data_IF_950406867824
#
_entry.id   IF_950406867824
#
_cell.length_a   1.000
_cell.length_b   1.000
_cell.length_c   1.000
_cell.angle_alpha   90.00
_cell.angle_beta   90.00
_cell.angle_gamma   90.00
#
_symmetry.space_group_name_H-M   'P 1'
#
loop_
_entity.id
_entity.type
_entity.pdbx_description
1 polymer ?
#
# COMPACT_ATOMS: atom_id res chain seq x y z
N UNK A 1 -5.63 -24.39 -1.62
CA UNK A 1 -5.41 -23.29 -1.55
C UNK A 1 -5.36 -22.41 0.29
N UNK A 2 -4.42 -22.82 0.54
CA UNK A 2 -4.83 -22.42 2.25
C UNK A 2 -4.11 -20.87 1.91
N UNK A 3 -5.42 -20.05 1.96
CA UNK A 3 -5.31 -18.69 2.46
C UNK A 3 -4.22 -18.18 3.63
N UNK A 4 -3.80 -17.76 4.25
CA UNK A 4 -2.89 -17.54 5.37
C UNK A 4 -4.05 -17.26 6.54
N UNK A 5 -4.36 -18.85 7.28
CA UNK A 5 -5.26 -18.69 8.41
C UNK A 5 -5.54 -17.31 8.90
N UNK A 6 -6.33 -16.57 9.11
CA UNK A 6 -6.52 -15.46 9.68
C UNK A 6 -6.31 -14.14 8.98
N UNK A 7 -6.32 -14.35 8.13
CA UNK A 7 -6.52 -13.02 7.42
C UNK A 7 -8.10 -12.84 6.69
N UNK A 8 -8.83 -11.48 7.43
CA UNK A 8 -9.96 -11.32 6.63
C UNK A 8 -9.44 -10.48 5.02
N UNK A 9 -9.26 -11.14 4.18
CA UNK A 9 -8.81 -10.27 2.62
C UNK A 9 -10.56 -10.32 2.26
N UNK A 10 -10.57 -9.20 1.80
CA UNK A 10 -11.87 -8.74 1.02
C UNK A 10 -12.33 -9.77 0.02
N UNK A 11 -13.39 -10.45 -0.42
CA UNK A 11 -13.44 -11.41 -1.43
C UNK A 11 -14.99 -11.65 -1.69
N UNK A 12 -14.95 -12.21 -2.68
CA UNK A 12 -16.33 -12.70 -3.16
C UNK A 12 -16.30 -13.64 -4.07
N UNK A 13 -17.64 -14.13 -4.18
CA UNK A 13 -17.98 -15.29 -4.79
C UNK A 13 -18.74 -15.05 -6.06
N UNK A 14 -17.68 -15.86 -7.37
CA UNK A 14 -17.36 -15.86 -8.49
C UNK A 14 -18.85 -17.51 -8.72
N UNK A 15 -20.33 -17.06 -9.28
CA UNK A 15 -20.84 -18.45 -9.65
C UNK A 15 -20.27 -18.47 -11.47
N UNK A 16 -19.80 -19.74 -11.36
CA UNK A 16 -19.52 -20.28 -13.07
C UNK A 16 -20.47 -20.71 -13.52
N UNK A 17 -21.32 -21.25 -14.81
CA UNK A 17 -21.86 -22.00 -15.26
C UNK A 17 -20.91 -22.46 -16.22
N UNK A 18 -20.71 -24.23 -16.05
CA UNK A 18 -20.01 -24.69 -17.03
C UNK A 18 -21.17 -25.90 -17.61
N UNK A 19 -20.77 -25.72 -18.66
CA UNK A 19 -21.35 -26.88 -20.02
C UNK A 19 -20.22 -27.90 -21.07
N UNK A 20 -20.74 -28.95 -20.24
CA UNK A 20 -19.73 -29.98 -20.97
C UNK A 20 -20.66 -30.60 -22.00
N UNK A 21 -19.80 -30.64 -23.56
CA UNK A 21 -20.01 -30.83 -24.53
C UNK A 21 -19.94 -32.70 -25.23
N UNK A 22 -20.15 -33.09 -25.93
CA UNK A 22 -19.92 -34.23 -26.33
C UNK A 22 -19.19 -33.82 -28.05
N UNK A 23 -18.96 -35.04 -28.91
CA UNK A 23 -18.33 -34.69 -29.87
C UNK A 23 -19.26 -34.29 -31.23
N UNK A 24 -20.77 -34.08 -30.70
CA UNK A 24 -21.79 -33.50 -31.94
C UNK A 24 -21.80 -32.21 -31.33
N UNK A 25 -21.40 -31.43 -30.47
CA UNK A 25 -21.52 -30.24 -29.74
C UNK A 25 -23.34 -30.25 -29.25
N UNK A 26 -23.38 -31.41 -28.41
CA UNK A 26 -24.37 -31.55 -27.69
C UNK A 26 -24.21 -31.46 -25.83
N UNK A 27 -24.88 -30.78 -25.10
CA UNK A 27 -24.55 -30.61 -23.94
C UNK A 27 -25.51 -31.87 -23.11
N UNK A 28 -24.27 -32.14 -22.41
CA UNK A 28 -24.45 -33.87 -22.25
C UNK A 28 -24.24 -33.30 -20.38
N UNK A 29 -24.14 -32.23 -20.04
CA UNK A 29 -23.87 -32.45 -18.41
C UNK A 29 -23.38 -30.74 -18.35
N UNK A 30 -24.55 -30.15 -17.32
CA UNK A 30 -24.03 -28.47 -16.86
C UNK A 30 -24.10 -28.41 -15.24
N UNK A 31 -22.88 -28.10 -14.85
CA UNK A 31 -22.55 -27.38 -13.79
C UNK A 31 -22.33 -26.72 -13.13
N UNK A 32 -23.02 -26.08 -11.90
CA UNK A 32 -22.70 -24.60 -10.82
C UNK A 32 -21.00 -24.79 -10.94
N UNK A 33 -20.50 -24.04 -10.46
CA UNK A 33 -19.60 -24.19 -10.00
C UNK A 33 -18.79 -22.50 -8.81
N UNK A 34 -18.70 -22.64 -7.72
CA UNK A 34 -18.54 -21.48 -6.97
C UNK A 34 -17.42 -21.24 -6.32
N UNK A 35 -16.60 -20.07 -6.77
CA UNK A 35 -15.25 -20.10 -6.68
C UNK A 35 -15.03 -18.65 -5.40
N UNK A 36 -14.65 -19.21 -4.51
CA UNK A 36 -13.87 -17.95 -3.43
C UNK A 36 -12.91 -17.39 -4.31
N UNK A 37 -13.03 -15.46 -4.82
CA UNK A 37 -12.02 -15.04 -5.44
C UNK A 37 -11.75 -13.61 -4.67
N UNK A 38 -10.74 -13.14 -4.24
CA UNK A 38 -9.78 -12.55 -3.41
C UNK A 38 -10.48 -11.35 -4.49
N UNK A 39 -11.11 -9.97 -3.81
CA UNK A 39 -11.21 -8.83 -4.40
C UNK A 39 -9.80 -8.25 -5.14
N UNK A 40 -9.90 -7.56 -6.15
CA UNK A 40 -8.85 -6.89 -6.37
C UNK A 40 -8.71 -5.80 -5.74
N UNK A 41 -7.22 -5.45 -5.06
CA UNK A 41 -6.76 -4.49 -4.55
C UNK A 41 -7.15 -2.70 -5.26
N UNK A 42 -7.90 -2.08 -4.54
CA UNK A 42 -8.58 -1.06 -5.07
C UNK A 42 -7.17 -0.18 -4.84
N UNK A 43 -6.07 -0.26 -4.44
CA UNK A 43 -4.65 0.51 -4.20
C UNK A 43 -4.21 0.47 -5.95
N UNK A 44 -2.88 1.26 -5.79
CA UNK A 44 -2.08 1.50 -6.98
C UNK A 44 -0.77 0.69 -6.59
N UNK A 45 -0.60 -0.36 -7.50
CA UNK A 45 0.23 -0.93 -7.75
C UNK A 45 1.78 0.21 -7.44
N UNK A 46 2.56 0.05 -6.90
CA UNK A 46 4.01 0.80 -6.58
C UNK A 46 4.66 0.43 -7.71
N UNK A 47 4.48 0.73 -9.11
CA UNK A 47 5.28 0.58 -10.11
C UNK A 47 5.80 1.94 -10.57
N UNK A 48 6.77 2.27 -11.52
CA UNK A 48 7.61 3.48 -11.97
C UNK A 48 6.12 3.96 -12.75
N UNK A 49 5.79 3.44 -13.59
CA UNK A 49 4.90 3.64 -14.93
C UNK A 49 3.38 4.15 -14.24
N UNK A 50 2.93 3.64 -12.85
CA UNK A 50 1.79 3.94 -12.55
C UNK A 50 1.99 5.48 -11.47
N UNK A 51 2.52 5.41 -11.03
CA UNK A 51 3.60 6.57 -10.29
C UNK A 51 3.70 7.68 -10.84
N UNK A 52 4.68 8.09 -12.07
CA UNK A 52 4.85 8.77 -12.93
C UNK A 52 3.36 9.36 -13.77
N UNK A 53 2.75 8.65 -14.12
CA UNK A 53 1.38 9.15 -14.59
C UNK A 53 0.21 9.98 -13.42
N UNK A 54 0.83 9.15 -11.83
CA UNK A 54 -0.21 9.67 -11.35
C UNK A 54 0.91 11.39 -10.99
N UNK A 55 1.70 11.55 -10.45
CA UNK A 55 2.86 12.60 -10.56
C UNK A 55 3.04 13.87 -11.96
N UNK A 56 2.48 13.32 -13.28
CA UNK A 56 1.97 14.12 -14.28
C UNK A 56 0.94 15.02 -14.29
N UNK A 57 -0.21 14.76 -13.00
CA UNK A 57 -1.43 15.54 -12.90
C UNK A 57 -1.10 16.17 -11.79
N UNK A 58 0.13 16.25 -10.95
CA UNK A 58 0.21 17.01 -9.67
C UNK A 58 1.25 18.15 -9.67
N UNK A 59 0.36 19.28 -9.57
CA UNK A 59 0.86 20.48 -9.45
C UNK A 59 1.06 21.32 -8.59
N UNK A 60 1.82 22.24 -7.86
CA UNK A 60 1.81 22.86 -6.86
C UNK A 60 0.16 23.54 -6.40
N UNK A 61 -0.59 23.93 -6.96
CA UNK A 61 -2.07 24.22 -6.78
C UNK A 61 -2.86 23.22 -6.67
N UNK A 62 -2.58 21.96 -6.70
CA UNK A 62 -3.40 20.64 -6.64
C UNK A 62 -3.42 20.90 -5.24
N UNK A 63 -5.04 20.46 -4.43
CA UNK A 63 -5.03 20.65 -3.38
C UNK A 63 -5.80 19.48 -2.43
N UNK A 64 -5.50 19.53 -1.26
CA UNK A 64 -5.79 17.67 -0.65
C UNK A 64 -7.21 17.63 -1.07
N UNK A 65 -7.42 16.47 -1.04
CA UNK A 65 -8.79 16.27 -1.04
C UNK A 65 -8.96 15.99 0.70
N UNK A 66 -8.59 16.21 1.49
CA UNK A 66 -8.60 16.57 3.33
C UNK A 66 -6.79 16.82 3.51
N UNK A 67 -7.04 16.69 5.05
CA UNK A 67 -5.78 17.65 6.08
C UNK A 67 -5.21 18.68 5.07
N UNK A 68 -4.08 19.04 5.86
CA UNK A 68 -3.38 20.02 5.58
C UNK A 68 -1.94 20.51 4.97
N UNK A 69 -1.52 18.80 3.92
CA UNK A 69 -0.21 18.94 3.47
C UNK A 69 -0.43 19.71 2.09
N UNK A 70 0.27 20.34 1.58
CA UNK A 70 0.32 20.59 0.24
C UNK A 70 0.93 19.33 -0.30
N UNK A 71 0.61 19.80 -1.97
CA UNK A 71 1.27 18.85 -3.15
C UNK A 71 2.91 18.14 -2.69
N UNK A 72 3.38 19.32 -2.74
CA UNK A 72 4.78 18.84 -2.27
C UNK A 72 4.93 18.27 -1.31
N UNK A 73 4.49 18.83 0.19
CA UNK A 73 4.67 17.94 1.58
C UNK A 73 4.24 16.51 1.65
N UNK A 74 2.84 16.64 0.87
CA UNK A 74 2.40 15.24 1.04
C UNK A 74 3.81 14.09 0.07
N UNK A 75 4.60 14.70 -0.90
CA UNK A 75 5.34 13.54 -1.46
C UNK A 75 6.25 13.67 -1.20
N UNK A 76 7.07 14.39 -0.11
CA UNK A 76 8.56 14.50 0.68
C UNK A 76 7.91 13.44 1.79
N UNK A 77 6.56 13.48 2.24
CA UNK A 77 6.31 12.70 3.28
C UNK A 77 6.05 11.40 2.73
N UNK A 78 5.62 10.78 1.88
CA UNK A 78 5.66 9.41 1.29
C UNK A 78 7.16 8.97 0.49
N UNK A 79 7.91 9.81 0.03
CA UNK A 79 9.50 9.65 -0.11
C UNK A 79 9.94 8.99 1.28
N UNK A 80 9.94 9.89 2.38
CA UNK A 80 10.39 9.57 3.67
C UNK A 80 9.90 7.95 4.23
N UNK A 81 8.81 7.76 3.42
CA UNK A 81 7.97 6.27 4.01
C UNK A 81 8.18 5.32 3.53
N UNK A 82 9.15 5.54 1.93
CA UNK A 82 9.35 4.64 1.18
C UNK A 82 10.93 4.29 1.49
N UNK A 83 11.57 5.39 2.08
CA UNK A 83 13.10 4.96 2.49
C UNK A 83 13.12 4.21 4.15
N UNK A 84 11.96 4.74 4.99
CA UNK A 84 11.82 3.88 6.30
C UNK A 84 11.68 2.24 5.88
N UNK A 85 10.64 2.21 5.08
CA UNK A 85 10.37 0.55 4.56
C UNK A 85 11.57 -0.07 4.08
N UNK A 86 12.52 0.31 3.97
CA UNK A 86 13.75 -0.09 3.37
C UNK A 86 14.56 0.09 4.38
N UNK A 87 14.56 0.41 5.79
CA UNK A 87 15.60 0.61 6.85
C UNK A 87 16.26 2.20 6.87
N UNK A 88 16.06 2.89 5.63
CA UNK A 88 16.56 4.51 5.70
C UNK A 88 16.03 5.28 6.13
N UNK A 89 15.95 5.87 7.16
CA UNK A 89 16.57 5.19 8.30
C UNK A 89 15.68 4.24 9.20
N UNK A 90 16.54 3.60 10.00
CA UNK A 90 15.41 2.20 10.19
C UNK A 90 14.62 2.78 11.80
N UNK A 91 13.65 2.69 11.56
CA UNK A 91 12.61 3.19 12.62
C UNK A 91 12.81 2.44 14.21
N UNK A 92 13.19 3.47 15.37
CA UNK A 92 13.63 3.34 16.42
C UNK A 92 12.87 2.14 17.51
N UNK A 93 11.60 2.90 17.28
CA UNK A 93 10.74 1.98 17.76
C UNK A 93 9.36 1.82 17.26
N UNK A 94 8.34 1.00 17.73
CA UNK A 94 7.02 0.77 17.56
C UNK A 94 6.18 1.31 18.41
N UNK A 95 5.07 2.21 18.29
CA UNK A 95 4.60 3.02 19.57
C UNK A 95 3.09 2.02 19.59
N UNK A 96 2.45 0.88 18.51
CA UNK A 96 1.52 0.10 18.56
C UNK A 96 2.20 -1.23 20.25
N UNK A 97 1.52 -1.00 21.48
CA UNK A 97 1.26 -2.84 22.34
C UNK A 97 1.49 -3.42 21.35
N UNK A 98 2.58 -4.17 21.67
CA UNK A 98 2.48 -5.94 21.19
C UNK A 98 1.23 -6.95 21.16
N UNK A 99 0.56 -6.71 21.96
CA UNK A 99 -0.72 -7.42 21.98
C UNK A 99 -2.12 -6.79 21.27
N UNK A 100 -1.69 -6.09 20.05
CA UNK A 100 -2.59 -4.99 19.20
C UNK A 100 -1.69 -4.95 18.16
N UNK A 101 -0.63 -5.49 17.65
CA UNK A 101 -0.12 -5.37 16.76
C UNK A 101 -0.63 -6.65 15.28
N UNK A 102 -1.28 -7.76 15.99
CA UNK A 102 -1.23 -8.77 15.01
C UNK A 102 -3.09 -8.29 14.56
N UNK A 103 -3.36 -7.24 15.29
CA UNK A 103 -4.66 -6.35 14.86
C UNK A 103 -4.92 -5.26 13.96
N UNK A 104 -3.23 -4.51 13.78
CA UNK A 104 -2.99 -3.69 12.88
C UNK A 104 -2.42 -4.20 12.18
N UNK A 105 -1.66 -5.08 11.61
CA UNK A 105 -1.11 -5.84 10.56
C UNK A 105 -2.12 -6.40 9.86
N UNK A 106 -3.12 -7.65 10.56
CA UNK A 106 -4.37 -7.92 9.90
C UNK A 106 -4.84 -6.73 9.08
N UNK A 107 -5.36 -5.50 9.35
CA UNK A 107 -5.87 -4.22 9.30
C UNK A 107 -5.61 -3.18 7.62
N UNK A 108 -4.20 -3.97 7.19
CA UNK A 108 -3.61 -3.65 5.96
C UNK A 108 -4.37 -4.63 4.91
N UNK A 109 -4.54 -5.94 4.98
CA UNK A 109 -5.05 -6.84 4.12
C UNK A 109 -6.82 -6.58 4.44
N UNK A 110 -7.45 -5.44 4.59
CA UNK A 110 -8.85 -5.85 4.63
C UNK A 110 -9.36 -4.32 3.77
N UNK A 111 -8.27 -3.73 3.16
CA UNK A 111 -8.33 -2.61 1.99
C UNK A 111 -9.31 -1.71 2.66
N UNK A 112 -8.85 -1.48 4.01
CA UNK A 112 -9.92 -0.03 4.50
C UNK A 112 -8.78 1.05 4.24
N UNK A 113 -9.14 2.08 3.97
CA UNK A 113 -8.85 3.63 3.92
C UNK A 113 -8.43 4.18 5.12
N UNK A 114 -7.39 4.78 5.25
CA UNK A 114 -7.04 5.16 6.43
C UNK A 114 -8.15 6.22 7.07
N UNK A 115 -8.52 6.87 8.06
CA UNK A 115 -9.30 7.61 8.51
C UNK A 115 -8.59 9.30 7.96
N UNK A 116 -10.12 9.86 7.36
CA UNK A 116 -9.39 11.33 7.27
C UNK A 116 -9.16 12.00 8.75
N UNK A 117 -7.84 12.77 8.86
CA UNK A 117 -7.49 13.64 9.76
C UNK A 117 -6.78 12.83 11.05
N UNK A 118 -6.86 11.48 10.32
CA UNK A 118 -5.94 10.43 11.49
C UNK A 118 -4.49 10.89 12.04
N UNK A 119 -4.40 11.53 13.42
CA UNK A 119 -3.22 11.85 13.74
C UNK A 119 -1.85 10.77 13.94
N UNK A 120 -0.20 10.83 12.95
CA UNK A 120 0.77 10.55 13.36
C UNK A 120 1.15 10.52 14.65
N UNK A 121 1.45 9.46 15.47
CA UNK A 121 2.21 9.54 16.85
C UNK A 121 3.24 10.02 16.55
N UNK A 122 3.72 10.74 15.47
CA UNK A 122 5.17 11.09 15.80
C UNK A 122 5.12 11.94 14.47
N UNK A 123 3.87 13.13 14.57
CA UNK A 123 4.15 14.96 14.17
C UNK A 123 3.94 15.33 15.47
N UNK A 124 4.03 16.78 15.31
CA UNK A 124 4.07 17.35 16.42
C UNK A 124 2.43 17.47 16.69
N UNK A 125 2.14 17.48 18.22
CA UNK A 125 0.47 17.99 18.66
C UNK A 125 0.21 19.35 18.41
N UNK A 126 0.81 20.11 17.94
CA UNK A 126 0.15 21.41 17.37
C UNK A 126 -0.23 21.56 16.02
N UNK A 127 0.12 20.02 15.39
CA UNK A 127 0.01 19.69 13.97
C UNK A 127 0.79 20.60 12.85
N UNK A 128 1.76 20.59 13.31
CA UNK A 128 2.89 22.13 12.71
C UNK A 128 3.24 20.66 11.82
N UNK A 129 3.76 21.32 10.52
CA UNK A 129 4.22 20.93 9.23
C UNK A 129 5.37 20.50 9.00
N UNK A 130 5.98 19.29 8.94
CA UNK A 130 7.68 19.44 8.38
C UNK A 130 8.00 20.44 7.53
N UNK A 131 9.47 21.14 7.75
CA UNK A 131 9.63 21.57 6.39
C UNK A 131 9.66 21.25 5.49
N UNK A 132 9.95 21.67 4.17
CA UNK A 132 10.33 21.08 2.92
C UNK A 132 11.25 20.85 2.62
N UNK A 133 12.29 19.76 2.58
CA UNK A 133 13.46 19.17 1.91
C UNK A 133 13.71 20.07 0.12
N UNK A 134 12.98 19.88 -0.24
CA UNK A 134 13.58 19.93 -1.68
C UNK A 134 12.56 21.73 -2.23
N UNK A 135 13.55 22.57 -2.75
CA UNK A 135 13.14 23.79 -3.22
C UNK A 135 11.88 23.73 -4.06
N UNK A 136 11.36 22.81 -4.57
CA UNK A 136 10.26 23.12 -5.79
C UNK A 136 9.45 21.59 -5.97
N UNK A 137 8.21 21.72 -6.18
CA UNK A 137 7.61 19.99 -6.24
C UNK A 137 8.38 19.55 -7.36
N UNK A 138 8.73 19.74 -8.56
CA UNK A 138 9.53 19.29 -9.75
C UNK A 138 10.63 18.24 -9.07
N UNK A 139 11.37 18.94 -8.01
CA UNK A 139 12.61 18.52 -8.00
C UNK A 139 12.46 17.36 -6.30
N UNK A 140 11.30 17.33 -5.97
CA UNK A 140 10.47 16.12 -5.07
C UNK A 140 10.06 15.18 -5.63
N UNK A 141 9.52 15.36 -7.16
CA UNK A 141 8.90 14.41 -8.01
C UNK A 141 10.18 13.39 -8.01
N UNK A 142 11.20 13.54 -9.00
CA UNK A 142 12.06 13.58 -9.30
C UNK A 142 12.94 12.68 -7.71
N UNK A 143 13.21 13.12 -7.05
CA UNK A 143 14.01 12.62 -6.07
C UNK A 143 12.50 11.60 -5.17
N UNK A 144 11.36 11.46 -5.56
CA UNK A 144 10.16 10.47 -4.93
C UNK A 144 10.75 9.05 -6.17
N UNK A 145 10.67 9.93 -7.28
CA UNK A 145 10.80 8.32 -8.74
C UNK A 145 11.90 7.61 -8.35
N UNK A 146 13.34 8.43 -8.02
CA UNK A 146 14.71 7.79 -7.28
C UNK A 146 14.46 6.80 -6.43
N UNK A 147 13.97 7.13 -5.36
CA UNK A 147 14.04 6.40 -4.00
C UNK A 147 12.92 5.45 -4.44
N UNK A 148 11.97 5.81 -5.22
CA UNK A 148 11.21 4.74 -5.51
C UNK A 148 11.58 3.56 -5.98
N UNK A 149 12.19 3.59 -7.13
CA UNK A 149 13.64 2.94 -7.41
C UNK A 149 14.79 2.00 -6.85
N UNK A 150 15.03 3.02 -5.72
CA UNK A 150 15.64 2.72 -4.62
C UNK A 150 15.04 1.15 -4.30
N UNK A 151 13.83 1.77 -3.74
CA UNK A 151 12.86 0.32 -2.80
C UNK A 151 12.79 -0.71 -3.27
N UNK A 152 12.12 -0.38 -5.17
CA UNK A 152 12.22 -1.88 -6.03
C UNK A 152 13.29 -2.42 -6.05
N UNK A 153 14.70 -1.76 -6.19
CA UNK A 153 15.99 -2.40 -6.14
C UNK A 153 16.24 -3.42 -4.73
N UNK A 154 15.94 -2.65 -3.58
CA UNK A 154 16.21 -3.13 -2.64
C UNK A 154 15.30 -4.59 -2.01
N UNK A 155 13.82 -4.26 -2.72
CA UNK A 155 12.97 -5.37 -2.16
C UNK A 155 13.45 -6.59 -3.45
N UNK A 156 14.10 -6.59 -4.34
CA UNK A 156 14.54 -7.70 -5.25
C UNK A 156 15.96 -8.14 -5.08
N UNK A 157 16.06 -8.01 -4.13
CA UNK A 157 17.49 -8.33 -3.79
C UNK A 157 17.53 -9.00 -2.72
N UNK A 158 16.46 -8.25 -2.16
CA UNK A 158 16.20 -8.68 -0.65
C UNK A 158 14.95 -9.05 -0.14
N UNK A 159 14.40 -10.12 -1.17
CA UNK A 159 13.04 -10.17 -0.78
C UNK A 159 12.25 -10.76 0.43
N UNK A 160 13.25 -11.18 1.76
CA UNK A 160 12.77 -11.96 3.08
C UNK A 160 12.68 -10.92 3.84
N UNK A 161 13.26 -9.17 3.38
CA UNK A 161 13.48 -8.43 4.17
C UNK A 161 12.65 -8.04 4.96
N UNK A 162 12.23 -7.71 6.45
CA UNK A 162 11.26 -6.94 7.18
C UNK A 162 12.24 -5.72 8.32
N UNK A 163 11.26 -4.77 7.94
CA UNK A 163 11.49 -3.56 8.47
C UNK A 163 10.51 -3.14 9.50
N UNK A 164 11.08 -2.51 10.48
CA UNK A 164 10.36 -1.55 12.00
C UNK A 164 9.35 -0.54 11.23
N UNK A 165 8.00 -0.23 11.52
CA UNK A 165 7.05 0.55 11.07
C UNK A 165 6.84 0.93 12.78
N UNK A 166 6.61 1.92 12.55
CA UNK A 166 6.19 3.08 13.77
C UNK A 166 5.12 2.26 14.30
N UNK A 167 3.82 2.19 13.32
CA UNK A 167 2.92 1.63 13.80
C UNK A 167 2.53 0.46 13.80
N UNK A 168 2.88 -0.06 12.99
CA UNK A 168 2.50 -2.10 12.43
C UNK A 168 3.38 -2.94 12.90
N UNK A 169 5.01 -2.37 13.11
CA UNK A 169 5.78 -3.16 13.91
C UNK A 169 6.41 -3.56 12.69
N UNK A 170 6.78 -4.82 12.80
CA UNK A 170 7.42 -5.63 11.80
C UNK A 170 6.74 -5.46 10.47
N UNK A 171 7.36 -5.20 9.24
CA UNK A 171 6.71 -5.39 8.13
C UNK A 171 7.40 -5.87 7.02
N UNK A 172 6.95 -7.17 6.12
CA UNK A 172 7.60 -6.96 5.23
C UNK A 172 7.28 -6.44 4.13
N UNK A 173 7.65 -7.15 2.71
CA UNK A 173 7.53 -6.46 1.19
C UNK A 173 6.21 -6.25 1.10
N UNK A 174 5.12 -7.28 0.76
CA UNK A 174 3.92 -7.36 0.74
C UNK A 174 2.84 -6.60 2.02
N UNK A 175 3.03 -6.22 3.16
CA UNK A 175 2.42 -5.42 4.25
C UNK A 175 3.24 -3.81 3.79
N UNK A 176 4.15 -3.62 3.10
CA UNK A 176 5.03 -2.50 3.19
C UNK A 176 4.29 -2.19 1.70
N UNK A 177 3.62 -2.67 0.94
CA UNK A 177 2.89 -2.13 -0.35
C UNK A 177 1.52 -2.04 0.01
N UNK A 178 1.17 -2.52 0.88
CA UNK A 178 -0.33 -3.00 1.47
C UNK A 178 -0.91 -1.23 2.04
N UNK A 179 0.34 -0.81 3.15
CA UNK A 179 0.20 0.10 4.12
C UNK A 179 0.62 1.61 2.77
N UNK A 180 1.54 1.71 2.02
CA UNK A 180 1.75 2.79 0.95
C UNK A 180 0.76 3.04 -0.23
#
# INVERSE_FOLDING_TARGET
NRGVKGRNIPSGVVKWLVEVVNQRDEVVCVATILTLVAKKSPFIELNRRNIQKLLNGLTENTKPNWGKMTAQQMLEHLETTLLYSIGEPEAEKCFTPEEHLEKYQDSLYNHRKMPKDFPAPFLPEDGTLPELKYKNLEQAKEKFLENLQKYQIYYRENPEAEHLHFVFGKLNKEMMELMH
#
